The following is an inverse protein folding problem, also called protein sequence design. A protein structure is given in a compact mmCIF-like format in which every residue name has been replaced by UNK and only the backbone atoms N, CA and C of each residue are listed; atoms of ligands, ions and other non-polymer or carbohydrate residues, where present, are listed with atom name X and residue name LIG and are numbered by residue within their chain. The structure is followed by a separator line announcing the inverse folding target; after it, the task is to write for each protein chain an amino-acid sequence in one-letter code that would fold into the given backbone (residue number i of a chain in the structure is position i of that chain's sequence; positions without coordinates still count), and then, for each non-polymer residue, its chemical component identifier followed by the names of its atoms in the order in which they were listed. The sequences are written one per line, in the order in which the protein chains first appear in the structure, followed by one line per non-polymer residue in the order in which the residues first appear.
data_IF_774956594147
#
_entry.id   IF_774956594147
#
_cell.length_a   1.000
_cell.length_b   1.000
_cell.length_c   1.000
_cell.angle_alpha   90.00
_cell.angle_beta   90.00
_cell.angle_gamma   90.00
#
_symmetry.space_group_name_H-M   'P 1'
#
loop_
_entity.id
_entity.type
_entity.pdbx_description
1 polymer ?
#
# COMPACT_ATOMS: atom_id res chain seq x y z
N UNK A 1 -8.30 -6.42 -1.15
CA UNK A 1 -8.22 -5.43 -1.08
C UNK A 1 -9.41 -4.12 -0.66
N UNK A 2 -10.52 -4.03 -0.78
CA UNK A 2 -11.74 -3.78 -0.30
C UNK A 2 -11.56 -3.13 1.34
N UNK A 3 -11.31 -4.26 1.87
CA UNK A 3 -10.91 -4.53 3.26
C UNK A 3 -10.27 -3.70 3.84
N UNK A 4 -9.16 -3.66 3.57
CA UNK A 4 -7.44 -2.91 3.43
C UNK A 4 -7.85 -1.34 3.38
N UNK A 5 -8.45 -0.64 1.92
CA UNK A 5 -8.29 0.25 1.60
C UNK A 5 -9.33 1.37 2.49
N UNK A 6 -10.53 0.34 3.34
CA UNK A 6 -11.18 0.56 4.51
C UNK A 6 -10.74 0.37 5.38
N UNK A 7 -9.77 -0.38 6.12
CA UNK A 7 -9.24 -0.12 7.46
C UNK A 7 -8.20 1.57 7.24
N UNK A 8 -7.61 1.28 6.36
CA UNK A 8 -6.52 2.31 5.88
C UNK A 8 -7.10 4.05 6.00
N UNK A 9 -8.70 4.08 5.27
CA UNK A 9 -9.01 4.83 5.28
C UNK A 9 -9.83 5.46 6.85
N UNK A 10 -10.02 4.46 7.50
CA UNK A 10 -11.01 4.70 8.80
C UNK A 10 -9.40 5.07 9.96
N UNK A 11 -8.28 4.55 9.59
CA UNK A 11 -7.28 5.19 10.28
C UNK A 11 -6.97 6.14 10.46
N UNK A 12 -6.83 6.89 8.84
CA UNK A 12 -6.46 7.95 8.59
C UNK A 12 -7.53 9.08 8.86
N UNK A 13 -8.74 8.55 9.09
CA UNK A 13 -10.05 9.21 9.92
C UNK A 13 -9.48 9.84 10.95
N UNK A 14 -9.36 8.51 11.90
CA UNK A 14 -9.05 8.81 13.52
C UNK A 14 -7.91 9.57 13.84
N UNK A 15 -7.17 9.48 13.04
CA UNK A 15 -5.86 10.74 12.92
C UNK A 15 -6.13 11.76 12.77
N UNK A 16 -6.83 12.22 11.65
CA UNK A 16 -7.13 13.40 11.64
C UNK A 16 -8.56 14.52 12.05
N UNK A 17 -9.19 13.09 13.49
CA UNK A 17 -10.21 13.58 14.26
C UNK A 17 -9.44 13.53 15.67
N UNK A 18 -8.19 13.43 15.56
CA UNK A 18 -7.09 13.71 16.83
C UNK A 18 -7.25 12.57 17.76
N UNK A 19 -7.71 11.56 16.69
CA UNK A 19 -7.29 10.00 17.94
C UNK A 19 -5.54 10.12 17.86
N UNK A 20 -5.30 9.62 18.65
CA UNK A 20 -3.67 9.14 18.94
C UNK A 20 -3.45 7.55 18.67
N UNK A 21 -2.69 6.50 17.53
CA UNK A 21 -2.67 5.42 17.98
C UNK A 21 -1.66 4.59 18.48
N UNK A 22 -2.10 4.17 19.36
CA UNK A 22 -0.63 3.28 19.72
C UNK A 22 0.20 2.40 19.01
N UNK A 23 1.40 2.32 19.87
CA UNK A 23 2.21 1.38 18.66
C UNK A 23 1.35 -0.40 18.87
N UNK A 24 0.50 -0.44 20.07
CA UNK A 24 -0.57 -1.36 19.54
C UNK A 24 -1.77 -1.59 18.71
N UNK A 25 -1.92 -0.48 18.62
CA UNK A 25 -3.18 -0.18 17.28
C UNK A 25 -2.73 -0.35 16.16
N UNK A 26 -1.49 0.38 16.07
CA UNK A 26 -0.77 -0.09 14.72
C UNK A 26 -0.07 -1.35 14.41
N UNK A 27 0.28 -2.05 15.38
CA UNK A 27 0.55 -3.47 15.11
C UNK A 27 -0.81 -4.12 15.00
N UNK A 28 -1.90 -4.11 15.44
CA UNK A 28 -3.31 -4.56 14.96
C UNK A 28 -3.65 -4.40 13.39
N UNK A 29 -3.71 -3.07 13.23
CA UNK A 29 -3.99 -3.22 11.95
C UNK A 29 -3.02 -3.53 11.06
N UNK A 30 -1.51 -3.80 10.86
CA UNK A 30 -0.56 -4.31 10.16
C UNK A 30 -0.50 -6.03 9.94
N UNK A 31 -0.95 -6.54 11.45
CA UNK A 31 -1.38 -7.95 11.58
C UNK A 31 -2.53 -8.45 11.16
N UNK A 32 -4.00 -7.59 10.59
CA UNK A 32 -5.23 -7.71 9.81
C UNK A 32 -4.56 -7.94 7.81
N UNK A 33 -3.70 -6.82 8.19
CA UNK A 33 -2.44 -7.48 6.38
C UNK A 33 -1.86 -8.63 6.47
N UNK A 34 -1.25 -9.42 7.13
CA UNK A 34 -0.29 -10.18 7.54
C UNK A 34 -1.70 -11.51 7.22
N UNK A 35 -2.60 -11.28 7.97
CA UNK A 35 -3.71 -12.23 8.14
C UNK A 35 -4.06 -12.79 7.12
N UNK A 36 -4.98 -11.53 6.05
CA UNK A 36 -5.49 -11.91 4.96
C UNK A 36 -4.69 -11.79 3.75
N UNK A 37 -2.81 -12.43 4.08
CA UNK A 37 -2.01 -12.78 2.95
C UNK A 37 -1.23 -11.43 2.37
N UNK A 38 -2.16 -10.20 2.22
CA UNK A 38 -1.48 -9.25 1.66
C UNK A 38 -0.19 -8.82 1.90
N UNK A 39 0.48 -9.45 2.47
CA UNK A 39 2.48 -9.25 3.08
C UNK A 39 3.27 -10.08 2.21
N UNK A 40 2.46 -11.44 2.00
CA UNK A 40 2.89 -12.53 1.08
C UNK A 40 3.14 -12.52 -0.28
N UNK A 41 4.49 -12.13 -0.55
CA UNK A 41 4.84 -12.22 -2.03
C UNK A 41 4.48 -13.68 -2.85
N UNK A 42 3.97 -13.94 -3.46
CA UNK A 42 4.23 -14.91 -4.51
C UNK A 42 5.18 -14.59 -5.96
N UNK A 43 5.98 -15.50 -5.77
CA UNK A 43 7.40 -15.87 -6.80
C UNK A 43 6.49 -14.91 -7.84
N UNK A 44 5.18 -15.12 -8.28
CA UNK A 44 4.90 -14.66 -9.74
C UNK A 44 5.27 -12.93 -9.55
N UNK A 45 5.38 -12.41 -8.38
CA UNK A 45 5.63 -10.74 -8.27
C UNK A 45 6.57 -10.12 -8.91
N UNK A 46 7.66 -11.14 -10.12
CA UNK A 46 8.98 -10.60 -10.44
C UNK A 46 8.61 -10.84 -11.63
N UNK A 47 7.16 -11.14 -12.07
CA UNK A 47 6.98 -10.95 -13.93
C UNK A 47 6.72 -9.31 -13.90
N UNK A 48 6.81 -8.38 -14.60
CA UNK A 48 6.20 -7.12 -14.98
C UNK A 48 4.75 -6.92 -15.72
N UNK A 49 3.46 -7.40 -15.11
CA UNK A 49 2.53 -7.60 -15.67
C UNK A 49 2.03 -6.32 -16.59
N UNK A 50 3.04 -5.56 -16.42
CA UNK A 50 3.09 -4.55 -17.92
C UNK A 50 3.82 -4.71 -19.18
N UNK A 51 4.08 -6.06 -18.86
CA UNK A 51 4.54 -6.47 -19.86
C UNK A 51 3.08 -7.83 -20.83
N UNK A 52 2.50 -7.47 -20.24
CA UNK A 52 0.88 -8.26 -20.80
C UNK A 52 0.11 -7.41 -21.99
N UNK A 53 0.10 -7.00 -22.70
CA UNK A 53 -0.67 -6.02 -23.83
C UNK A 53 -1.78 -5.79 -23.31
N UNK A 54 -2.15 -6.99 -23.24
CA UNK A 54 -4.28 -6.84 -22.76
C UNK A 54 -4.01 -6.61 -21.58
N UNK A 55 -3.26 -6.85 -20.16
CA UNK A 55 -2.97 -6.43 -19.16
C UNK A 55 -3.08 -4.86 -18.88
N UNK A 56 -1.96 -4.38 -19.69
CA UNK A 56 -1.50 -2.65 -19.81
C UNK A 56 -2.38 -1.91 -20.63
N UNK A 57 -3.32 -2.17 -21.90
CA UNK A 57 -4.40 -1.57 -22.44
C UNK A 57 -5.64 -1.60 -21.43
N UNK A 58 -5.95 -2.49 -21.22
CA UNK A 58 -6.74 -2.02 -19.97
C UNK A 58 -6.52 -1.66 -18.87
N UNK A 59 -5.78 -1.75 -17.93
CA UNK A 59 -5.08 -0.78 -16.93
C UNK A 59 -4.92 0.55 -17.44
N UNK A 60 -4.69 1.35 -19.01
CA UNK A 60 -4.76 2.63 -19.16
C UNK A 60 -5.99 3.11 -18.98
N UNK A 61 -7.21 2.26 -19.34
CA UNK A 61 -8.70 2.73 -19.49
C UNK A 61 -9.15 2.54 -18.13
N UNK A 62 -8.85 1.88 -17.26
CA UNK A 62 -9.31 1.50 -15.66
C UNK A 62 -8.82 3.30 -14.47
N UNK A 63 -9.61 4.32 -14.56
CA UNK A 63 -9.08 5.57 -14.11
C UNK A 63 -9.54 5.06 -12.40
N UNK A 64 -8.18 5.67 -12.25
CA UNK A 64 -8.54 5.86 -10.09
C UNK A 64 -8.77 6.67 -9.81
N UNK A 65 -8.17 8.29 -10.10
CA UNK A 65 -9.19 9.44 -10.09
C UNK A 65 -8.83 10.20 -10.42
N UNK A 66 -8.93 11.85 -11.05
CA UNK A 66 -9.08 12.52 -12.45
C UNK A 66 -7.52 12.83 -12.87
N UNK A 67 -6.77 12.45 -12.40
CA UNK A 67 -5.17 12.94 -12.87
C UNK A 67 -4.35 11.15 -13.79
N UNK A 68 -4.67 10.47 -13.16
CA UNK A 68 -4.59 9.05 -13.39
C UNK A 68 -5.47 8.00 -13.50
N UNK A 69 -4.16 7.45 -14.45
CA UNK A 69 -4.81 5.61 -14.62
C UNK A 69 -4.26 4.51 -13.75
N UNK A 70 -4.95 3.52 -13.68
CA UNK A 70 -4.04 1.90 -13.21
C UNK A 70 -2.94 1.94 -13.48
N UNK A 71 -2.97 1.62 -14.53
CA UNK A 71 -1.62 1.60 -15.38
C UNK A 71 -0.41 2.82 -14.93
N UNK A 72 -0.65 4.04 -14.72
CA UNK A 72 0.19 4.76 -14.05
C UNK A 72 0.68 4.70 -12.62
N UNK A 73 -0.27 4.47 -11.80
CA UNK A 73 0.09 3.95 -10.62
C UNK A 73 0.31 3.14 -10.07
N UNK A 74 0.26 1.88 -11.48
CA UNK A 74 1.34 0.89 -10.95
C UNK A 74 2.65 0.96 -11.09
N UNK A 75 3.00 1.81 -11.98
CA UNK A 75 4.43 2.53 -12.59
C UNK A 75 5.11 3.40 -11.78
N UNK A 76 4.37 4.93 -11.15
CA UNK A 76 4.44 5.17 -9.97
C UNK A 76 6.01 4.88 -8.86
N UNK A 77 6.26 5.44 -8.71
CA UNK A 77 7.10 5.28 -7.79
C UNK A 77 7.12 5.87 -6.28
N UNK A 78 7.52 4.82 -4.99
CA UNK A 78 7.06 5.29 -3.73
C UNK A 78 6.98 6.71 -3.31
N UNK A 79 8.20 7.39 -3.42
CA UNK A 79 8.23 9.08 -3.48
C UNK A 79 7.04 9.70 -3.97
N UNK A 80 6.87 9.16 -5.64
CA UNK A 80 5.79 10.38 -5.95
C UNK A 80 4.37 9.87 -5.50
N UNK A 81 3.76 8.48 -5.31
CA UNK A 81 2.43 8.01 -4.90
C UNK A 81 2.33 9.02 -4.08
N UNK A 82 2.75 9.47 -2.31
CA UNK A 82 2.41 9.95 -1.37
C UNK A 82 1.55 11.81 -1.94
N UNK A 83 2.27 12.09 -2.93
CA UNK A 83 1.72 12.90 -3.68
C UNK A 83 0.43 13.07 -4.12
N UNK A 84 0.52 12.34 -4.58
CA UNK A 84 -0.69 11.77 -6.31
C UNK A 84 -2.11 11.28 -5.43
N UNK A 85 -2.05 10.47 -4.61
CA UNK A 85 -3.44 9.71 -3.98
C UNK A 85 -3.65 9.33 -2.77
N UNK A 86 -4.70 9.91 -1.75
CA UNK A 86 -5.45 9.52 -0.95
C UNK A 86 -5.66 8.33 -0.43
N UNK A 87 -5.71 7.80 0.36
CA UNK A 87 -6.65 6.70 0.73
C UNK A 87 -7.84 6.39 0.62
N UNK A 88 -8.74 7.75 0.65
CA UNK A 88 -9.98 8.10 0.01
C UNK A 88 -10.05 7.71 -1.48
N UNK A 89 -9.10 7.83 -2.60
CA UNK A 89 -8.75 7.42 -4.04
C UNK A 89 -8.94 6.15 -3.96
N UNK A 90 -8.36 5.54 -3.10
CA UNK A 90 -7.67 3.93 -3.23
C UNK A 90 -9.32 3.57 -2.88
N UNK A 91 -10.04 3.88 -2.49
CA UNK A 91 -11.26 3.41 -1.61
C UNK A 91 -12.43 3.58 -2.53
N UNK A 92 -12.59 4.59 -3.19
CA UNK A 92 -13.28 5.02 -3.82
C UNK A 92 -13.14 4.11 -5.48
N UNK A 93 -11.91 4.12 -5.95
CA UNK A 93 -11.81 3.04 -6.77
C UNK A 93 -11.77 1.24 -6.56
N UNK A 94 -11.53 0.89 -5.47
CA UNK A 94 -12.11 -0.43 -4.98
C UNK A 94 -13.61 -0.23 -5.16
N UNK A 95 -14.42 0.51 -4.70
CA UNK A 95 -15.83 0.27 -4.52
C UNK A 95 -16.08 0.83 -6.21
N UNK A 96 -15.39 1.24 -6.67
CA UNK A 96 -16.24 1.72 -8.25
C UNK A 96 -16.49 0.09 -9.07
N UNK A 97 -17.37 0.23 -9.35
CA UNK A 97 -17.99 -0.95 -10.42
C UNK A 97 -16.69 -1.20 -11.66
N UNK A 98 -15.78 -0.45 -11.71
CA UNK A 98 -14.42 -0.58 -12.69
C UNK A 98 -13.65 -1.64 -11.61
N UNK A 99 -14.03 -2.03 -10.47
CA UNK A 99 -13.14 -2.90 -9.92
C UNK A 99 -13.22 -4.49 -10.33
N UNK A 100 -14.22 -5.00 -10.52
CA UNK A 100 -14.10 -6.34 -10.84
C UNK A 100 -13.39 -6.98 -11.53
N UNK A 101 -12.58 -6.22 -12.50
CA UNK A 101 -11.55 -6.80 -13.85
C UNK A 101 -9.81 -6.91 -12.48
N UNK A 102 -9.81 -6.63 -10.96
CA UNK A 102 -8.78 -6.73 -10.44
C UNK A 102 -9.00 -7.88 -9.81
N UNK A 103 -10.68 -8.51 -9.50
CA UNK A 103 -10.56 -9.84 -8.73
C UNK A 103 -9.71 -11.21 -9.67
N UNK A 104 -9.80 -10.78 -11.03
CA UNK A 104 -8.99 -12.18 -11.81
C UNK A 104 -7.73 -11.90 -11.59
N UNK A 105 -7.18 -10.60 -11.64
CA UNK A 105 -5.64 -10.25 -10.86
C UNK A 105 -5.27 -10.33 -9.87
N UNK A 106 -4.80 -11.28 -9.33
CA UNK A 106 -4.92 -11.57 -7.48
C UNK A 106 -3.24 -10.61 -7.56
N UNK A 107 -2.39 -10.87 -8.11
CA UNK A 107 -0.94 -9.88 -8.11
C UNK A 107 -0.87 -8.39 -7.59
N UNK A 108 -1.87 -8.07 -9.60
CA UNK A 108 -2.03 -6.75 -9.04
C UNK A 108 -2.70 -6.28 -7.88
N UNK A 109 -3.66 -6.73 -7.28
CA UNK A 109 -4.23 -6.37 -5.73
C UNK A 109 -3.07 -6.64 -5.29
N UNK A 110 -2.62 -7.71 -5.02
CA UNK A 110 -1.51 -7.32 -3.89
C UNK A 110 -0.23 -6.37 -4.10
N UNK A 111 -0.02 -5.86 -5.25
CA UNK A 111 1.32 -5.14 -5.54
C UNK A 111 0.48 -4.08 -5.13
N UNK A 112 -0.81 -3.29 -5.57
CA UNK A 112 -1.40 -2.05 -5.20
C UNK A 112 -1.88 -2.06 -3.28
N UNK A 113 -2.03 -3.38 -2.71
CA UNK A 113 -2.32 -2.94 -1.31
C UNK A 113 -0.27 -2.66 -0.56
N UNK A 114 0.56 -3.80 -1.37
CA UNK A 114 1.77 -3.06 -0.71
C UNK A 114 1.98 -1.95 -1.26
N UNK A 115 1.77 -1.07 -2.23
CA UNK A 115 1.73 0.31 -2.64
C UNK A 115 0.89 1.27 -1.44
N UNK A 116 -0.25 0.90 -1.44
CA UNK A 116 -1.11 1.28 -0.32
C UNK A 116 -0.28 1.83 1.29
N UNK A 117 0.00 0.79 1.70
CA UNK A 117 0.00 -0.22 3.34
C UNK A 117 1.47 0.70 3.15
N UNK A 118 2.47 1.04 2.65
CA UNK A 118 3.88 1.53 2.89
C UNK A 118 3.99 2.64 3.40
N UNK A 119 2.92 3.71 3.40
CA UNK A 119 3.46 4.95 3.78
C UNK A 119 3.21 4.54 5.21
N UNK A 120 2.07 3.96 5.69
CA UNK A 120 1.82 3.38 7.38
C UNK A 120 2.73 2.51 8.00
N UNK A 121 2.90 1.31 6.76
CA UNK A 121 3.63 0.53 7.41
C UNK A 121 5.11 0.85 7.64
N UNK A 122 5.69 1.92 6.62
CA UNK A 122 7.56 2.58 7.40
C UNK A 122 7.32 3.69 8.41
N UNK A 123 5.77 4.50 8.74
CA UNK A 123 5.94 5.16 9.79
C UNK A 123 5.84 4.01 10.89
N UNK A 124 5.25 3.11 11.49
CA UNK A 124 5.02 2.28 12.27
C UNK A 124 5.89 0.91 12.74
N UNK A 125 7.00 1.36 11.31
CA UNK A 125 7.90 -0.05 11.56
C UNK A 125 9.30 0.66 12.20
N UNK A 126 9.21 2.12 12.26
CA UNK A 126 10.48 3.11 12.27
C UNK A 126 10.98 2.22 13.98
N UNK A 127 10.37 2.59 14.65
CA UNK A 127 10.59 2.58 16.46
C UNK A 127 10.63 1.16 16.88
N UNK A 128 9.48 -0.19 15.95
CA UNK A 128 9.94 -1.27 16.46
C UNK A 128 11.32 -2.27 16.03
N UNK A 129 11.54 -1.50 14.78
CA UNK A 129 12.88 -1.87 14.36
C UNK A 129 14.46 -1.53 14.96
N UNK A 130 14.00 0.07 15.41
CA UNK A 130 15.03 0.63 16.15
C UNK A 130 15.34 0.09 17.48
N UNK A 131 14.26 -0.69 18.18
CA UNK A 131 14.54 -1.24 19.28
C UNK A 131 14.77 -2.55 18.80
N UNK A 132 14.32 -3.32 17.77
CA UNK A 132 14.99 -4.68 17.61
C UNK A 132 16.53 -4.76 17.51
N UNK A 133 17.08 -3.74 16.92
CA UNK A 133 18.47 -3.56 16.52
C UNK A 133 19.37 -3.19 17.66
N UNK A 134 18.18 -3.14 18.69
CA UNK A 134 19.04 -2.41 19.85
C UNK A 134 19.63 -1.08 19.98
N UNK A 135 18.93 -0.23 19.22
CA UNK A 135 19.56 0.97 19.02
C UNK A 135 20.93 1.15 18.20
N UNK A 136 21.62 0.32 17.63
CA UNK A 136 22.67 -0.08 17.30
C UNK A 136 23.08 1.07 16.02
N UNK A 137 21.98 1.51 15.60
CA UNK A 137 22.17 2.70 14.11
C UNK A 137 21.28 3.80 14.54
N UNK A 138 22.14 4.98 14.06
CA UNK A 138 21.08 6.11 14.26
C UNK A 138 19.92 5.98 13.65
N UNK A 139 18.76 6.84 14.05
CA UNK A 139 17.34 6.50 13.47
C UNK A 139 17.28 6.96 12.07
N UNK A 140 17.48 8.12 11.37
CA UNK A 140 17.91 8.32 10.19
C UNK A 140 18.37 7.08 9.16
N UNK A 141 19.54 6.19 9.83
CA UNK A 141 19.65 4.94 8.87
C UNK A 141 18.79 4.15 9.07
N UNK A 142 18.17 4.28 10.04
CA UNK A 142 16.99 3.25 10.05
C UNK A 142 15.69 3.37 9.11
N UNK A 143 15.38 4.89 9.12
CA UNK A 143 14.34 5.20 7.73
C UNK A 143 15.17 4.94 6.65
N UNK A 144 16.40 4.90 6.28
CA UNK A 144 17.17 4.52 5.14
C UNK A 144 16.98 3.41 4.62
N UNK A 145 17.31 2.40 5.69
CA UNK A 145 17.31 1.09 5.77
C UNK A 145 15.26 0.42 5.15
N UNK A 146 15.02 1.15 6.09
CA UNK A 146 12.86 0.68 5.81
C UNK A 146 12.46 1.20 4.43
N UNK A 147 13.23 2.22 3.71
CA UNK A 147 12.98 2.59 2.65
C UNK A 147 12.93 1.94 1.44
N UNK A 148 14.22 1.29 2.04
CA UNK A 148 14.79 0.31 0.67
C UNK A 148 13.98 -0.54 1.15
N UNK A 149 13.58 -1.26 1.52
CA UNK A 149 11.84 -2.55 2.08
C UNK A 149 11.01 -2.59 1.49
N UNK A 150 10.67 -3.74 0.98
CA UNK A 150 9.08 -3.82 1.17
C UNK A 150 8.28 -4.07 2.01
N UNK A 151 7.17 -3.85 2.01
CA UNK A 151 6.47 -4.81 3.37
C UNK A 151 6.20 -6.12 3.70
#
# INVERSE_FOLDING_TARGET
MKAVCGTLVVAERLETKGYNFSRNDALLIMKCFSTNGLLKRPAILQKRWYDDEKFASKAKEVIVNSKMSLYDLLQLQPEEEKRLLTYQDFFRFTYSGNSWWLDDNYACVLQLCDKMSRGFFRRWALDPFYELIHKRLPLGCCEMILETLNN
#
